data_IF_412719729620
#
_entry.id   IF_412719729620
#
_cell.length_a   1.000
_cell.length_b   1.000
_cell.length_c   1.000
_cell.angle_alpha   90.00
_cell.angle_beta   90.00
_cell.angle_gamma   90.00
#
_symmetry.space_group_name_H-M   'P 1'
#
loop_
_entity.id
_entity.type
_entity.pdbx_description
1 polymer ?
#
# COMPACT_ATOMS: atom_id res chain seq x y z
N UNK A 1 -18.24 18.45 -5.41
CA UNK A 1 -18.70 18.62 -7.05
C UNK A 1 -20.50 18.61 -6.76
N UNK A 2 -20.49 17.83 -6.02
CA UNK A 2 -22.60 17.03 -6.01
C UNK A 2 -22.46 18.32 -5.06
N UNK A 3 -22.17 18.87 -4.12
CA UNK A 3 -22.84 19.91 -3.35
C UNK A 3 -22.71 21.50 -4.07
N UNK A 4 -21.33 21.80 -4.89
CA UNK A 4 -21.14 22.71 -5.49
C UNK A 4 -22.95 22.78 -6.54
N UNK A 5 -23.39 21.71 -6.79
CA UNK A 5 -24.09 21.52 -8.04
C UNK A 5 -25.93 21.62 -7.12
N UNK A 6 -26.03 21.49 -6.26
CA UNK A 6 -27.11 21.88 -5.35
C UNK A 6 -27.18 22.62 -4.78
N UNK A 7 -26.15 23.09 -4.26
CA UNK A 7 -26.41 24.14 -3.34
C UNK A 7 -25.89 25.66 -3.76
N UNK A 8 -25.22 25.88 -4.78
CA UNK A 8 -24.89 27.00 -5.65
C UNK A 8 -25.63 26.95 -6.62
N UNK A 9 -25.23 26.08 -7.54
CA UNK A 9 -25.52 26.23 -9.41
C UNK A 9 -27.34 26.02 -9.22
N UNK A 10 -28.02 25.36 -8.39
CA UNK A 10 -29.03 24.86 -8.31
C UNK A 10 -29.92 26.90 -7.76
N UNK A 11 -28.95 27.07 -7.33
CA UNK A 11 -29.49 29.11 -7.01
C UNK A 11 -29.72 29.85 -7.90
N UNK A 12 -28.63 29.53 -8.89
CA UNK A 12 -27.93 30.47 -9.63
C UNK A 12 -28.50 30.46 -11.16
N UNK A 13 -28.42 28.89 -11.55
CA UNK A 13 -29.20 28.29 -12.51
C UNK A 13 -30.02 27.14 -12.23
N UNK A 14 -31.27 27.12 -11.94
CA UNK A 14 -32.15 26.40 -11.25
C UNK A 14 -32.90 25.17 -12.72
N UNK A 15 -32.92 25.79 -13.97
CA UNK A 15 -33.12 25.40 -15.44
C UNK A 15 -32.34 24.04 -15.82
N UNK A 16 -30.94 24.78 -15.86
CA UNK A 16 -30.25 23.88 -16.21
C UNK A 16 -29.13 22.68 -15.32
N UNK A 17 -29.33 23.11 -14.01
CA UNK A 17 -28.96 22.36 -12.94
C UNK A 17 -30.04 20.71 -12.97
N UNK A 18 -31.48 21.26 -12.50
CA UNK A 18 -32.02 20.00 -12.30
C UNK A 18 -32.68 18.84 -13.18
N UNK A 19 -31.87 19.26 -14.56
CA UNK A 19 -32.00 18.08 -15.75
C UNK A 19 -31.12 17.63 -16.38
N UNK A 20 -29.84 18.20 -16.39
CA UNK A 20 -28.97 17.77 -16.83
C UNK A 20 -27.73 17.84 -16.63
N UNK A 21 -27.36 18.23 -15.32
CA UNK A 21 -26.28 17.63 -15.05
C UNK A 21 -26.10 15.97 -14.16
N UNK A 22 -25.12 15.04 -14.45
CA UNK A 22 -25.22 13.64 -14.49
C UNK A 22 -23.90 14.00 -13.55
N UNK A 23 -23.65 13.20 -12.49
CA UNK A 23 -22.39 12.84 -11.61
C UNK A 23 -21.94 11.74 -11.87
N UNK A 24 -21.29 10.55 -12.74
CA UNK A 24 -21.01 9.33 -12.44
C UNK A 24 -19.47 9.30 -12.13
N UNK A 25 -19.04 8.20 -11.00
CA UNK A 25 -17.91 7.82 -10.29
C UNK A 25 -17.76 6.39 -10.60
N UNK A 26 -16.47 6.32 -11.25
CA UNK A 26 -15.91 5.25 -12.12
C UNK A 26 -15.26 4.67 -10.88
N UNK A 27 -14.86 3.55 -10.57
CA UNK A 27 -14.05 3.13 -9.86
C UNK A 27 -13.73 1.36 -10.32
N UNK A 28 -12.42 1.40 -10.00
CA UNK A 28 -11.86 -0.37 -10.92
C UNK A 28 -11.93 -1.53 -9.80
N UNK A 29 -11.99 -1.08 -8.73
CA UNK A 29 -12.16 -1.87 -7.43
C UNK A 29 -13.82 -2.00 -7.00
N UNK A 30 -13.96 -3.36 -6.36
CA UNK A 30 -15.16 -3.44 -6.03
C UNK A 30 -16.03 -2.69 -5.20
N UNK A 31 -15.06 -2.27 -4.39
CA UNK A 31 -15.71 -0.97 -3.31
C UNK A 31 -14.96 0.64 -3.47
N UNK A 32 -15.99 1.48 -2.95
CA UNK A 32 -15.14 2.73 -3.16
C UNK A 32 -14.34 3.00 -1.40
N UNK A 33 -13.26 4.14 -1.54
CA UNK A 33 -12.46 4.13 -0.40
C UNK A 33 -11.72 2.96 -0.14
N UNK A 34 -10.93 2.02 -0.32
CA UNK A 34 -10.63 0.84 -0.15
C UNK A 34 -10.04 0.80 0.72
N UNK A 35 -9.60 1.52 0.92
CA UNK A 35 -8.33 1.51 2.56
C UNK A 35 -9.29 1.93 3.79
N UNK A 36 -10.74 2.08 3.82
CA UNK A 36 -11.52 2.11 5.11
C UNK A 36 -11.53 0.75 5.31
N UNK A 37 -12.46 0.74 6.09
CA UNK A 37 -13.07 -0.44 6.75
C UNK A 37 -14.63 -0.29 5.98
N UNK A 38 -15.29 -1.38 5.56
CA UNK A 38 -16.09 -1.94 5.26
C UNK A 38 -17.59 -1.14 5.11
N UNK A 39 -17.22 -0.75 6.33
CA UNK A 39 -18.31 0.04 7.11
C UNK A 39 -18.65 1.23 6.17
N UNK A 40 -17.62 2.01 6.13
CA UNK A 40 -17.60 3.23 6.07
C UNK A 40 -17.74 3.14 4.24
N UNK A 41 -17.13 2.27 4.07
CA UNK A 41 -17.49 1.94 2.47
C UNK A 41 -19.04 1.78 1.39
N UNK A 42 -19.74 1.26 2.51
CA UNK A 42 -21.25 0.93 2.70
C UNK A 42 -21.72 1.85 2.70
N UNK A 43 -21.64 2.82 3.94
CA UNK A 43 -22.38 4.04 3.76
C UNK A 43 -21.87 5.09 2.87
N UNK A 44 -20.86 5.43 2.46
CA UNK A 44 -20.36 6.40 1.47
C UNK A 44 -20.95 5.99 -0.16
N UNK A 45 -21.21 4.21 -0.37
CA UNK A 45 -21.94 4.30 -1.42
C UNK A 45 -23.36 4.33 -1.38
N UNK A 46 -23.83 4.50 -0.34
CA UNK A 46 -25.58 4.69 -0.35
C UNK A 46 -25.97 6.24 0.23
N UNK A 47 -24.73 7.03 0.50
CA UNK A 47 -24.84 8.32 0.25
C UNK A 47 -24.88 8.90 -0.84
N UNK A 48 -24.01 8.49 -1.88
CA UNK A 48 -23.61 8.67 -2.95
C UNK A 48 -24.86 8.60 -3.80
N UNK A 49 -25.77 7.24 -3.91
CA UNK A 49 -26.73 6.84 -4.74
C UNK A 49 -27.58 7.99 -4.03
N UNK A 50 -28.38 8.75 -2.49
CA UNK A 50 -28.71 9.25 -2.32
C UNK A 50 -28.81 10.95 -2.59
N UNK A 51 -27.58 10.93 -2.99
CA UNK A 51 -26.94 12.09 -3.77
C UNK A 51 -27.08 12.49 -5.54
N UNK A 52 -28.02 11.52 -5.82
CA UNK A 52 -27.98 10.88 -7.29
C UNK A 52 -26.64 11.11 -8.04
N UNK A 53 -25.35 10.52 -7.28
CA UNK A 53 -24.17 10.23 -8.01
C UNK A 53 -24.52 8.89 -8.78
N UNK A 54 -24.01 8.35 -10.05
CA UNK A 54 -23.95 7.49 -10.25
C UNK A 54 -22.70 6.56 -10.10
N UNK A 55 -22.94 5.38 -9.33
CA UNK A 55 -21.16 4.55 -9.03
C UNK A 55 -20.96 3.44 -9.81
N UNK A 56 -20.25 2.99 -11.10
CA UNK A 56 -19.57 2.18 -11.68
C UNK A 56 -18.60 1.97 -11.14
N UNK A 57 -18.82 0.65 -10.25
CA UNK A 57 -17.99 -0.21 -9.58
C UNK A 57 -17.16 -1.28 -10.67
N UNK A 58 -16.44 -1.92 -9.97
CA UNK A 58 -15.40 -2.88 -11.54
C UNK A 58 -15.26 -2.53 -12.44
N UNK A 59 -15.11 -1.35 -12.90
CA UNK A 59 -15.31 -0.22 -13.86
C UNK A 59 -13.55 0.12 -14.61
N UNK A 60 -12.78 -0.19 -15.55
CA UNK A 60 -11.95 0.28 -16.03
C UNK A 60 -12.31 1.63 -16.61
N UNK A 61 -11.36 2.21 -17.01
CA UNK A 61 -11.73 3.59 -18.18
C UNK A 61 -10.28 3.22 -18.90
N UNK A 62 -10.78 2.96 -20.15
CA UNK A 62 -9.81 2.36 -21.30
C UNK A 62 -9.38 3.78 -21.87
N UNK A 63 -10.07 4.73 -22.33
CA UNK A 63 -9.94 5.83 -23.30
C UNK A 63 -10.62 6.55 -23.07
N UNK A 64 -10.06 8.38 -22.72
CA UNK A 64 -10.99 9.59 -22.55
C UNK A 64 -11.09 10.19 -24.27
N UNK A 65 -12.11 10.65 -24.67
CA UNK A 65 -12.22 11.03 -25.84
C UNK A 65 -13.02 12.31 -25.61
N UNK A 66 -13.08 13.02 -26.56
CA UNK A 66 -13.37 14.82 -26.61
C UNK A 66 -14.90 14.73 -25.78
N UNK A 67 -15.96 13.91 -26.18
CA UNK A 67 -17.43 14.00 -25.95
C UNK A 67 -17.74 12.92 -25.30
N UNK A 68 -16.88 11.77 -24.55
CA UNK A 68 -17.49 10.82 -24.14
C UNK A 68 -15.86 9.80 -23.40
N UNK A 69 -16.50 8.60 -22.30
CA UNK A 69 -15.32 8.19 -21.71
C UNK A 69 -15.65 6.80 -22.07
N UNK A 70 -14.58 6.13 -22.72
CA UNK A 70 -14.68 4.38 -22.93
C UNK A 70 -14.35 3.42 -21.89
N UNK A 71 -15.59 2.84 -21.11
CA UNK A 71 -15.27 1.68 -20.18
C UNK A 71 -15.13 0.68 -20.72
N UNK A 72 -14.86 -0.05 -19.68
CA UNK A 72 -14.88 -1.69 -19.37
C UNK A 72 -15.05 -2.22 -18.19
N UNK A 73 -15.91 -3.16 -18.02
CA UNK A 73 -16.30 -3.95 -16.42
C UNK A 73 -15.47 -5.01 -16.17
N UNK A 74 -14.83 -5.31 -15.45
CA UNK A 74 -13.77 -6.14 -15.26
C UNK A 74 -14.58 -7.91 -15.42
N UNK A 75 -14.18 -8.34 -16.36
CA UNK A 75 -14.17 -9.36 -16.88
C UNK A 75 -15.33 -9.26 -17.91
N UNK A 76 -15.95 -8.50 -18.65
CA UNK A 76 -16.54 -8.82 -19.97
C UNK A 76 -15.06 -8.18 -21.02
N UNK A 77 -15.36 -8.13 -21.96
CA UNK A 77 -14.85 -7.87 -23.37
C UNK A 77 -15.29 -7.16 -24.13
N UNK A 78 -16.75 -6.44 -23.72
CA UNK A 78 -17.11 -5.85 -24.30
C UNK A 78 -17.26 -4.14 -23.45
N UNK A 79 -16.81 -3.03 -24.39
CA UNK A 79 -16.04 -1.39 -24.02
C UNK A 79 -17.54 -0.88 -24.51
N UNK A 80 -18.27 0.05 -23.28
CA UNK A 80 -19.11 0.74 -23.40
C UNK A 80 -18.90 2.56 -23.89
N UNK A 81 -19.07 3.32 -23.86
CA UNK A 81 -18.99 4.54 -24.11
C UNK A 81 -19.90 5.38 -22.92
N UNK A 82 -19.77 6.04 -22.18
CA UNK A 82 -20.45 7.21 -21.51
C UNK A 82 -19.89 8.74 -21.81
N UNK A 83 -20.80 9.26 -22.33
CA UNK A 83 -20.87 10.85 -22.60
C UNK A 83 -20.79 11.59 -21.59
N UNK A 84 -19.83 12.16 -21.61
CA UNK A 84 -19.14 13.33 -20.75
C UNK A 84 -19.00 14.49 -21.10
N UNK A 85 -18.80 15.60 -20.59
CA UNK A 85 -18.49 17.23 -21.02
C UNK A 85 -17.44 17.64 -20.28
N UNK A 86 -16.79 16.61 -18.80
CA UNK A 86 -15.68 17.05 -18.13
C UNK A 86 -15.80 15.75 -17.55
N UNK A 87 -14.19 15.54 -17.23
CA UNK A 87 -13.75 14.35 -16.87
C UNK A 87 -12.31 14.71 -15.63
N UNK A 88 -13.05 14.35 -14.51
CA UNK A 88 -11.89 15.18 -13.21
C UNK A 88 -11.31 13.04 -13.26
N UNK A 89 -9.70 13.71 -13.97
CA UNK A 89 -8.85 12.23 -13.38
C UNK A 89 -8.19 12.25 -11.96
N UNK A 90 -8.69 11.32 -11.18
CA UNK A 90 -8.60 11.49 -9.88
C UNK A 90 -7.41 10.13 -9.21
N UNK A 91 -6.66 9.62 -10.02
CA UNK A 91 -6.47 7.98 -9.90
C UNK A 91 -5.06 7.81 -10.54
N UNK A 92 -4.10 7.03 -9.74
CA UNK A 92 -3.20 6.67 -10.05
C UNK A 92 -1.43 7.90 -10.25
N UNK A 93 -0.45 7.56 -8.96
CA UNK A 93 0.70 7.93 -9.36
C UNK A 93 1.52 7.04 -10.15
N UNK A 94 2.58 8.37 -10.48
CA UNK A 94 3.47 7.60 -11.18
C UNK A 94 5.07 8.14 -10.73
N UNK A 95 5.78 7.78 -10.94
CA UNK A 95 7.28 8.49 -10.49
C UNK A 95 7.40 9.70 -11.68
N UNK A 96 7.99 10.56 -11.26
CA UNK A 96 8.28 11.71 -12.09
C UNK A 96 10.16 11.58 -13.18
N UNK A 97 9.91 12.19 -13.85
CA UNK A 97 11.04 12.02 -14.67
C UNK A 97 12.31 12.30 -14.69
N UNK A 98 12.67 12.45 -13.30
CA UNK A 98 13.46 13.24 -12.27
C UNK A 98 13.92 11.71 -11.29
N UNK A 99 12.73 11.67 -10.93
CA UNK A 99 12.98 10.43 -9.81
C UNK A 99 13.46 9.08 -10.57
N UNK A 100 13.24 8.78 -11.95
CA UNK A 100 14.00 7.94 -12.64
C UNK A 100 15.03 8.08 -13.31
N UNK A 101 15.31 9.15 -13.55
CA UNK A 101 16.88 9.75 -13.83
C UNK A 101 17.92 9.64 -12.95
N UNK A 102 17.18 9.86 -11.63
CA UNK A 102 18.42 9.83 -10.58
C UNK A 102 18.49 8.09 -10.15
N UNK A 103 17.30 7.07 -10.20
CA UNK A 103 17.75 5.85 -10.68
C UNK A 103 18.64 5.33 -11.24
N UNK A 104 18.43 5.63 -12.80
CA UNK A 104 19.20 5.03 -13.67
C UNK A 104 21.03 5.50 -13.45
N UNK A 105 20.84 6.70 -12.78
CA UNK A 105 22.17 7.30 -12.60
C UNK A 105 23.14 6.25 -11.76
N UNK A 106 22.05 6.16 -10.38
CA UNK A 106 22.63 5.28 -9.03
C UNK A 106 22.57 4.08 -9.49
N UNK A 107 21.75 3.04 -10.33
CA UNK A 107 22.41 1.69 -11.13
C UNK A 107 20.56 1.55 -11.01
N UNK A 108 19.84 0.63 -11.30
CA UNK A 108 18.45 -0.20 -11.62
C UNK A 108 18.81 -1.39 -10.55
N UNK A 109 19.81 -2.06 -10.48
CA UNK A 109 20.44 -3.21 -9.87
C UNK A 109 20.02 -2.51 -8.21
N UNK A 110 20.39 -1.41 -7.78
CA UNK A 110 20.58 -1.08 -6.49
C UNK A 110 18.89 -0.12 -6.63
N UNK A 111 18.71 0.75 -7.33
CA UNK A 111 16.94 1.28 -7.45
C UNK A 111 16.25 0.89 -7.74
N UNK A 112 16.38 -0.60 -7.18
CA UNK A 112 14.99 -1.82 -8.36
C UNK A 112 14.05 -1.28 -8.31
N UNK A 113 13.32 -0.84 -7.47
CA UNK A 113 11.52 0.04 -6.98
C UNK A 113 11.68 0.78 -7.87
N UNK A 114 10.41 0.17 -8.95
CA UNK A 114 10.21 1.39 -9.67
C UNK A 114 9.29 2.58 -9.86
N UNK A 115 8.77 2.56 -8.47
CA UNK A 115 7.94 3.52 -8.18
C UNK A 115 8.88 5.05 -7.67
N UNK A 116 9.74 4.62 -6.91
CA UNK A 116 10.46 5.58 -6.12
C UNK A 116 12.07 5.57 -6.18
N UNK A 117 12.53 6.14 -5.20
CA UNK A 117 14.07 5.74 -4.95
C UNK A 117 13.90 5.17 -3.55
N UNK A 118 14.54 4.27 -3.89
CA UNK A 118 14.88 3.19 -2.39
C UNK A 118 15.84 4.36 -1.48
N UNK A 119 15.43 4.12 -0.37
CA UNK A 119 16.51 4.49 0.88
C UNK A 119 16.63 3.68 1.94
N UNK A 120 17.44 4.04 2.56
CA UNK A 120 17.46 3.21 3.91
C UNK A 120 16.21 3.96 4.96
N UNK A 121 16.69 3.01 6.21
CA UNK A 121 15.82 3.42 7.22
C UNK A 121 15.89 4.71 7.97
N UNK A 122 17.13 5.33 7.18
CA UNK A 122 17.49 6.96 8.18
C UNK A 122 17.34 7.94 6.58
N UNK A 123 16.11 7.40 5.57
CA UNK A 123 15.63 8.02 4.68
C UNK A 123 17.51 8.33 3.41
N UNK A 124 18.47 8.09 4.03
CA UNK A 124 19.61 7.74 2.67
C UNK A 124 19.00 7.06 1.62
N UNK A 125 19.50 8.17 0.42
CA UNK A 125 19.67 7.31 -0.56
C UNK A 125 20.29 6.06 -1.29
N UNK A 126 20.11 4.92 -1.29
CA UNK A 126 20.48 3.95 -1.32
C UNK A 126 22.03 4.36 -2.65
N UNK A 127 22.70 3.33 -2.64
CA UNK A 127 23.75 3.73 -3.80
C UNK A 127 24.76 4.72 -3.89
N UNK A 128 24.57 6.00 -2.67
CA UNK A 128 25.45 6.98 -2.22
C UNK A 128 26.41 6.39 -1.07
N UNK A 129 27.15 6.25 -1.22
CA UNK A 129 28.05 5.77 -0.19
C UNK A 129 28.33 7.11 1.33
N UNK A 130 28.72 8.43 0.80
CA UNK A 130 28.77 9.24 1.51
C UNK A 130 27.63 9.69 2.44
N UNK A 131 26.18 9.15 2.70
CA UNK A 131 25.10 9.49 3.20
C UNK A 131 24.52 10.80 2.88
N UNK A 132 24.78 11.96 1.66
CA UNK A 132 24.55 13.00 1.64
C UNK A 132 23.44 13.33 0.89
N UNK A 133 22.95 12.60 0.42
CA UNK A 133 21.03 12.66 -0.25
C UNK A 133 20.34 11.90 0.25
N UNK A 134 19.12 12.57 0.44
CA UNK A 134 17.94 11.93 1.46
C UNK A 134 16.83 12.36 0.29
N UNK A 135 15.90 10.88 0.56
CA UNK A 135 14.56 11.11 -0.26
C UNK A 135 13.65 10.93 0.65
N UNK A 136 11.99 11.66 0.54
CA UNK A 136 10.93 11.36 1.37
C UNK A 136 9.92 11.65 0.62
N UNK A 137 8.81 11.40 1.35
CA UNK A 137 6.85 11.44 0.67
C UNK A 137 7.08 10.77 -0.49
N UNK A 138 6.26 10.68 -1.54
CA UNK A 138 5.64 9.76 -2.93
C UNK A 138 6.77 9.49 -3.51
N UNK A 139 7.90 10.30 -3.78
CA UNK A 139 8.96 9.90 -4.74
C UNK A 139 10.39 8.94 -3.95
N UNK A 140 9.95 8.50 -2.79
CA UNK A 140 10.82 7.55 -1.86
C UNK A 140 9.85 6.27 -1.59
N UNK A 141 10.88 5.40 -1.46
CA UNK A 141 9.96 4.07 -0.29
C UNK A 141 11.88 3.30 0.75
N UNK A 142 11.21 3.00 1.50
CA UNK A 142 12.33 2.79 2.51
C UNK A 142 12.53 1.22 2.07
N UNK A 143 13.55 0.94 1.80
CA UNK A 143 13.93 -0.46 2.21
C UNK A 143 13.98 -1.03 3.51
N UNK A 144 13.40 -2.20 4.01
CA UNK A 144 13.11 -2.89 5.10
C UNK A 144 13.79 -4.40 4.42
N UNK A 145 15.08 -4.38 5.43
CA UNK A 145 15.68 -5.51 5.05
C UNK A 145 15.39 -7.06 5.52
N UNK A 146 14.91 -7.73 4.99
CA UNK A 146 14.26 -8.50 4.66
C UNK A 146 14.95 -9.56 6.55
N UNK A 147 14.02 -9.80 7.07
CA UNK A 147 13.91 -10.54 8.32
C UNK A 147 14.98 -11.65 8.02
N UNK A 148 14.76 -12.65 7.13
CA UNK A 148 14.67 -14.01 6.36
C UNK A 148 16.49 -13.49 5.94
N UNK A 149 16.96 -12.30 5.52
CA UNK A 149 18.47 -12.43 5.20
C UNK A 149 19.47 -12.52 6.08
N UNK A 150 18.86 -11.96 7.37
CA UNK A 150 19.79 -11.72 8.53
C UNK A 150 19.56 -12.77 9.47
N UNK A 151 18.37 -13.47 9.17
CA UNK A 151 17.97 -14.92 10.24
C UNK A 151 19.17 -15.42 10.90
N UNK A 152 19.90 -15.70 10.23
CA UNK A 152 21.30 -17.00 10.75
C UNK A 152 22.11 -16.54 11.84
N UNK A 153 22.11 -14.72 11.22
CA UNK A 153 23.01 -13.91 12.23
C UNK A 153 22.66 -13.60 13.52
N UNK A 154 20.76 -13.09 13.60
CA UNK A 154 19.91 -13.28 14.34
C UNK A 154 19.93 -13.98 15.55
N UNK A 155 20.16 -15.66 15.26
CA UNK A 155 19.91 -16.76 15.63
C UNK A 155 20.95 -16.82 16.51
N UNK A 156 22.28 -16.84 15.97
CA UNK A 156 23.47 -16.81 16.79
C UNK A 156 23.84 -15.85 17.42
N UNK A 157 23.53 -14.93 17.42
CA UNK A 157 23.49 -13.98 18.22
C UNK A 157 22.52 -13.91 19.79
N UNK A 158 21.75 -14.55 19.55
CA UNK A 158 20.46 -14.97 20.48
C UNK A 158 20.60 -15.92 20.57
N UNK A 159 21.04 -17.37 20.44
CA UNK A 159 21.77 -18.63 21.28
C UNK A 159 22.56 -18.32 21.97
N UNK A 160 22.48 -17.72 23.05
CA UNK A 160 24.27 -17.29 23.65
C UNK A 160 24.56 -18.59 24.57
N UNK A 161 23.65 -19.99 24.33
CA UNK A 161 24.18 -21.16 24.83
C UNK A 161 24.43 -22.14 24.12
N UNK A 162 24.65 -21.35 22.65
CA UNK A 162 25.01 -22.52 22.14
C UNK A 162 24.20 -23.81 21.54
N UNK A 163 23.11 -24.04 21.94
CA UNK A 163 22.65 -25.50 22.14
C UNK A 163 21.84 -25.31 20.20
N UNK A 164 22.28 -24.78 19.66
CA UNK A 164 21.26 -24.93 18.29
C UNK A 164 19.76 -24.26 18.07
N UNK A 165 19.11 -23.72 19.66
CA UNK A 165 17.88 -23.78 19.61
C UNK A 165 17.56 -22.73 20.65
N UNK A 166 16.53 -21.88 20.42
CA UNK A 166 16.38 -20.57 21.26
C UNK A 166 15.19 -20.82 22.15
N UNK A 167 15.22 -20.85 23.33
CA UNK A 167 14.52 -20.56 24.22
C UNK A 167 13.15 -19.52 24.02
N UNK A 168 12.40 -19.26 25.02
CA UNK A 168 11.11 -18.30 24.87
C UNK A 168 11.88 -16.58 25.38
N UNK A 169 13.22 -16.99 26.17
CA UNK A 169 13.15 -15.62 26.96
C UNK A 169 14.15 -15.60 25.70
N UNK A 170 14.90 -16.22 25.23
CA UNK A 170 16.68 -15.77 23.95
C UNK A 170 15.78 -15.14 23.40
N UNK A 171 14.11 -15.69 22.61
CA UNK A 171 13.27 -15.57 21.23
C UNK A 171 12.92 -14.11 21.93
N UNK A 172 12.65 -13.90 22.98
CA UNK A 172 11.87 -12.62 23.46
C UNK A 172 12.95 -11.76 23.51
N UNK A 173 14.16 -11.45 24.19
CA UNK A 173 15.17 -10.73 24.23
C UNK A 173 15.86 -10.31 22.79
N UNK A 174 15.63 -11.33 21.43
CA UNK A 174 16.08 -10.98 20.14
C UNK A 174 15.11 -10.43 19.60
N UNK A 175 13.80 -9.92 19.69
CA UNK A 175 13.27 -9.23 19.11
C UNK A 175 12.80 -8.07 20.11
N UNK A 176 12.95 -7.61 21.42
CA UNK A 176 12.76 -6.84 22.13
C UNK A 176 14.36 -5.77 21.50
N UNK A 177 15.35 -6.35 21.12
CA UNK A 177 16.73 -5.72 21.14
C UNK A 177 16.57 -5.38 19.71
N UNK A 178 16.30 -5.79 18.72
CA UNK A 178 16.06 -5.69 16.90
C UNK A 178 15.40 -4.86 16.69
N UNK A 179 14.05 -4.87 17.69
CA UNK A 179 12.90 -3.60 17.23
C UNK A 179 13.41 -2.79 16.41
N UNK A 180 14.11 -1.87 16.89
CA UNK A 180 14.53 -0.63 16.21
C UNK A 180 15.16 -0.30 14.99
N UNK A 181 16.19 -1.97 14.68
CA UNK A 181 16.41 -2.45 13.19
C UNK A 181 15.99 -3.57 12.60
N UNK A 182 14.65 -3.43 12.91
CA UNK A 182 13.43 -3.97 11.74
C UNK A 182 12.09 -3.78 12.94
N UNK A 183 11.43 -2.77 12.78
CA UNK A 183 9.84 -2.41 13.15
C UNK A 183 8.98 -3.07 12.86
N UNK A 184 9.13 -4.13 11.54
CA UNK A 184 8.30 -4.89 11.67
C UNK A 184 8.50 -5.98 12.95
N UNK A 185 9.33 -6.04 13.24
CA UNK A 185 9.02 -6.68 14.99
C UNK A 185 8.12 -6.41 16.10
N UNK A 186 7.74 -5.21 16.04
CA UNK A 186 7.03 -4.30 17.01
C UNK A 186 6.01 -4.86 16.89
N UNK A 187 4.77 -5.79 15.64
CA UNK A 187 3.53 -5.80 16.01
C UNK A 187 4.05 -7.61 16.10
N UNK A 188 5.08 -7.91 16.30
CA UNK A 188 5.00 -9.60 16.96
C UNK A 188 5.40 -9.04 18.54
N UNK A 189 6.34 -8.36 18.99
CA UNK A 189 6.15 -8.20 19.97
C UNK A 189 4.81 -8.43 21.51
N UNK A 190 3.76 -7.55 20.74
CA UNK A 190 2.75 -8.15 21.20
C UNK A 190 1.96 -9.83 21.70
N UNK A 191 2.45 -10.10 21.15
CA UNK A 191 2.62 -11.50 20.59
C UNK A 191 3.16 -12.45 20.70
N UNK A 192 4.24 -12.15 21.37
CA UNK A 192 5.51 -12.96 21.51
C UNK A 192 5.54 -14.47 21.94
N UNK A 193 4.50 -14.22 23.19
CA UNK A 193 4.16 -16.13 23.36
C UNK A 193 3.54 -16.90 22.67
N UNK A 194 2.23 -15.92 21.64
CA UNK A 194 1.68 -16.86 20.68
C UNK A 194 2.40 -17.46 19.67
N UNK A 195 3.56 -16.31 19.00
CA UNK A 195 4.35 -17.24 18.08
C UNK A 195 5.02 -17.84 18.16
N UNK A 196 5.90 -17.96 19.50
CA UNK A 196 6.34 -19.16 19.74
C UNK A 196 6.11 -20.39 20.29
N UNK A 197 4.62 -20.45 20.63
CA UNK A 197 3.77 -21.34 20.58
C UNK A 197 3.60 -21.72 18.94
N UNK A 198 2.84 -21.26 18.32
CA UNK A 198 2.92 -21.55 16.80
C UNK A 198 3.62 -22.20 16.46
N UNK A 199 5.10 -21.76 16.18
CA UNK A 199 6.29 -21.66 15.74
C UNK A 199 6.88 -23.42 16.53
N UNK A 200 6.64 -23.58 18.07
CA UNK A 200 7.21 -24.69 18.49
C UNK A 200 5.74 -26.09 18.46
N UNK A 201 5.76 -26.36 17.19
CA UNK A 201 4.36 -26.72 17.27
C UNK A 201 4.39 -28.93 18.05
N UNK A 202 5.53 -28.90 18.54
CA UNK A 202 6.58 -30.02 18.92
C UNK A 202 6.50 -29.99 20.46
N UNK A 203 6.01 -28.55 20.76
CA UNK A 203 5.85 -28.52 22.55
C UNK A 203 7.34 -28.65 22.42
N UNK A 204 8.54 -28.77 22.22
CA UNK A 204 9.46 -28.68 22.57
C UNK A 204 10.43 -27.84 23.56
N UNK A 205 9.30 -26.54 23.88
CA UNK A 205 10.42 -25.31 24.31
C UNK A 205 11.38 -24.97 23.83
N UNK A 206 11.17 -25.13 22.18
CA UNK A 206 12.54 -24.54 21.79
C UNK A 206 12.33 -24.01 20.12
N UNK A 207 12.64 -23.29 19.82
CA UNK A 207 12.98 -22.85 18.58
C UNK A 207 14.14 -22.99 17.75
N UNK A 208 14.42 -24.21 16.88
CA UNK A 208 15.38 -24.34 16.46
C UNK A 208 15.62 -23.43 15.24
N UNK A 209 17.11 -23.30 14.44
CA UNK A 209 16.57 -22.35 13.30
C UNK A 209 15.43 -22.50 12.08
N UNK A 210 15.80 -24.30 11.88
CA UNK A 210 14.29 -24.12 10.61
C UNK A 210 12.78 -23.51 11.31
N UNK A 211 12.59 -23.66 12.32
CA UNK A 211 11.50 -23.94 13.13
C UNK A 211 11.17 -22.36 12.65
N UNK A 212 12.27 -20.98 13.76
CA UNK A 212 12.52 -20.11 13.61
C UNK A 212 12.02 -19.21 11.91
N UNK A 213 12.68 -19.52 10.71
CA UNK A 213 12.46 -19.25 9.34
C UNK A 213 11.43 -19.65 9.13
N UNK A 214 10.28 -20.46 9.19
CA UNK A 214 9.17 -20.99 9.21
C UNK A 214 8.02 -20.37 9.56
N UNK A 215 8.24 -19.51 10.84
CA UNK A 215 7.53 -18.73 11.34
C UNK A 215 7.73 -17.71 11.25
N UNK A 216 8.72 -17.11 10.18
CA UNK A 216 9.36 -15.57 10.21
C UNK A 216 8.96 -15.83 8.40
N UNK A 217 8.56 -16.48 7.54
CA UNK A 217 8.26 -16.66 5.71
C UNK A 217 6.85 -16.14 5.80
#
# INVERSE_FOLDING_TARGET
LSDLVREDLQHYYPRLVAKDVTITLIEALDHVLSMMDKQISDYTEKHFHRENIEVLMNTFVKAVKQREVIIQVKGSNEQTSIPCSVVVWATGIKSRPLTNRIREIIGLNIQSNRMGILTDQYLHVKGINDGSIFAIGDCATIEHPKLVDRIHHLFEEADTENRGALDLQQFRSLVERKINEFPQLEVFSKKIEQLFEEADKDNSGFLTMAKLRSALE
#
